data_IF_510464615345
#
_entry.id   IF_510464615345
#
_cell.length_a   1.000
_cell.length_b   1.000
_cell.length_c   1.000
_cell.angle_alpha   90.00
_cell.angle_beta   90.00
_cell.angle_gamma   90.00
#
_symmetry.space_group_name_H-M   'P 1'
#
loop_
_entity.id
_entity.type
_entity.pdbx_description
1 polymer ?
#
# COMPACT_ATOMS: atom_id res chain seq x y z
N UNK A 1 6.35 10.33 21.36
CA UNK A 1 5.17 9.25 22.00
C UNK A 1 5.51 7.89 21.55
N UNK A 2 5.54 7.28 22.97
CA UNK A 2 5.68 5.67 23.13
C UNK A 2 4.19 5.35 23.14
N UNK A 3 4.12 3.90 22.33
CA UNK A 3 2.94 3.49 22.40
C UNK A 3 2.43 1.57 21.82
N UNK A 4 2.16 0.96 22.32
CA UNK A 4 2.16 -0.29 21.23
C UNK A 4 0.72 -0.86 19.99
N UNK A 5 1.03 -1.21 18.91
CA UNK A 5 0.18 -1.61 18.04
C UNK A 5 0.27 -2.16 17.21
N UNK A 6 -0.38 -3.21 16.63
CA UNK A 6 -0.67 -3.93 15.00
C UNK A 6 -0.96 -2.79 14.02
N UNK A 7 1.03 -3.18 13.38
CA UNK A 7 1.15 -2.96 12.11
C UNK A 7 -0.11 -3.07 10.89
N UNK A 8 -1.24 -2.54 10.60
CA UNK A 8 -2.23 -3.13 10.50
C UNK A 8 -2.07 -2.49 8.33
N UNK A 9 -2.03 -1.19 7.94
CA UNK A 9 -1.43 -1.41 7.23
C UNK A 9 -0.28 -0.23 6.45
N UNK A 10 0.25 -0.56 5.32
CA UNK A 10 1.25 0.42 4.79
C UNK A 10 1.24 0.76 3.41
N UNK A 11 1.82 1.96 2.82
CA UNK A 11 2.07 1.94 1.25
C UNK A 11 2.95 3.08 1.51
N UNK A 12 3.51 3.28 -0.08
CA UNK A 12 4.43 4.73 -0.26
C UNK A 12 3.28 5.50 -0.36
N UNK A 13 3.31 7.19 0.06
CA UNK A 13 2.56 8.08 -0.36
C UNK A 13 4.08 9.03 -0.51
N UNK A 14 4.15 9.92 -2.20
CA UNK A 14 5.23 10.50 -2.62
C UNK A 14 6.65 10.11 -1.88
N UNK A 15 6.99 10.62 -1.53
CA UNK A 15 8.85 10.12 -0.91
C UNK A 15 8.64 9.44 0.22
N UNK A 16 7.56 8.72 0.99
CA UNK A 16 7.60 8.32 2.53
C UNK A 16 6.75 7.24 2.45
N UNK A 17 7.14 6.51 3.38
CA UNK A 17 5.74 5.24 3.49
C UNK A 17 5.28 5.83 4.80
N UNK A 18 4.11 5.52 4.62
CA UNK A 18 3.14 5.53 5.75
C UNK A 18 2.44 4.34 6.10
N UNK A 19 2.35 4.23 7.59
CA UNK A 19 2.18 3.46 8.05
C UNK A 19 1.14 3.53 9.16
N UNK A 20 0.17 2.20 8.84
CA UNK A 20 -1.02 2.30 10.31
C UNK A 20 -1.21 1.39 11.27
N UNK A 21 -0.69 1.96 12.34
CA UNK A 21 -1.45 1.31 13.32
C UNK A 21 -2.38 0.86 14.06
N UNK A 22 -3.17 0.01 14.50
CA UNK A 22 -4.18 0.00 15.61
C UNK A 22 -3.54 -0.43 16.43
N UNK A 23 -4.26 0.32 18.03
CA UNK A 23 -3.46 0.05 19.20
C UNK A 23 -4.39 -0.90 19.99
N UNK A 24 -3.88 -1.15 21.22
CA UNK A 24 -4.77 -2.01 22.11
C UNK A 24 -6.29 -1.48 22.69
N UNK A 25 -6.37 -0.24 22.61
CA UNK A 25 -7.64 0.68 22.95
C UNK A 25 -8.05 1.08 21.69
N UNK A 26 -7.92 0.40 20.61
CA UNK A 26 -8.35 0.74 18.92
C UNK A 26 -8.32 1.94 18.43
N UNK A 27 -7.57 3.09 19.04
CA UNK A 27 -6.99 4.24 18.26
C UNK A 27 -5.97 3.70 16.89
N UNK A 28 -6.05 4.35 15.78
CA UNK A 28 -6.18 4.40 14.72
C UNK A 28 -4.57 5.22 14.54
N UNK A 29 -3.95 4.78 14.38
CA UNK A 29 -2.10 5.82 14.22
C UNK A 29 -1.34 6.00 13.16
N UNK A 30 -1.57 6.99 12.49
CA UNK A 30 -0.74 7.09 11.40
C UNK A 30 0.60 7.93 11.49
N UNK A 31 1.44 7.02 10.58
CA UNK A 31 2.81 7.42 10.76
C UNK A 31 3.71 7.61 9.37
N UNK A 32 4.65 8.62 9.32
CA UNK A 32 5.22 8.58 8.27
C UNK A 32 6.92 8.00 8.53
N UNK A 33 7.48 7.38 7.64
CA UNK A 33 8.65 6.63 7.63
C UNK A 33 9.46 7.24 6.88
N UNK A 34 10.98 7.55 6.30
CA UNK A 34 11.76 7.90 5.54
C UNK A 34 12.34 6.93 5.14
N UNK A 35 12.23 6.28 3.75
CA UNK A 35 12.66 4.92 2.47
C UNK A 35 12.52 5.36 1.72
N UNK A 36 14.24 5.75 1.48
CA UNK A 36 14.97 5.82 0.30
C UNK A 36 14.73 4.42 -0.86
N UNK A 37 14.10 4.20 -1.59
CA UNK A 37 14.19 3.36 -2.54
C UNK A 37 15.75 3.23 -3.21
N UNK A 38 15.87 1.64 -2.94
CA UNK A 38 17.56 1.53 -3.46
C UNK A 38 17.24 -0.15 -4.34
N UNK A 39 17.93 0.32 -5.90
CA UNK A 39 17.89 -0.28 -6.37
C UNK A 39 19.80 -0.46 -6.94
N UNK A 40 20.27 -1.66 -7.27
CA UNK A 40 21.90 -1.94 -7.04
C UNK A 40 21.78 -2.54 -8.72
N UNK A 41 23.14 -2.33 -9.27
CA UNK A 41 23.28 -2.30 -10.77
C UNK A 41 24.98 -3.29 -10.17
N UNK A 42 25.23 -4.55 -10.50
CA UNK A 42 26.55 -5.36 -10.12
C UNK A 42 27.08 -5.27 -12.16
N UNK A 43 28.07 -5.79 -12.27
CA UNK A 43 28.90 -5.86 -13.80
C UNK A 43 30.35 -5.65 -13.34
N UNK A 44 31.03 -5.24 -14.50
CA UNK A 44 32.33 -4.86 -14.73
C UNK A 44 32.66 -3.39 -14.16
N UNK A 45 33.69 -3.60 -12.94
CA UNK A 45 33.87 -2.37 -11.81
C UNK A 45 34.23 -0.83 -12.50
N UNK A 46 34.69 -1.35 -14.15
CA UNK A 46 35.34 -0.12 -14.70
C UNK A 46 33.73 0.47 -15.45
N UNK A 47 32.85 -0.23 -15.32
CA UNK A 47 31.38 0.27 -15.58
C UNK A 47 31.16 0.83 -15.53
N UNK A 48 31.13 0.38 -13.81
CA UNK A 48 29.73 0.75 -12.68
C UNK A 48 30.38 1.93 -12.48
N UNK A 49 31.92 2.04 -12.46
CA UNK A 49 32.41 3.36 -12.41
C UNK A 49 32.31 4.63 -13.24
N UNK A 50 31.88 4.59 -14.17
CA UNK A 50 31.36 5.28 -15.47
C UNK A 50 29.94 5.17 -15.63
N UNK A 51 28.82 4.46 -15.05
CA UNK A 51 28.05 4.47 -14.84
C UNK A 51 27.52 5.53 -13.73
N UNK A 52 28.27 5.66 -12.83
CA UNK A 52 28.02 6.08 -11.65
C UNK A 52 28.25 7.91 -11.71
N UNK A 53 29.40 8.07 -12.82
CA UNK A 53 29.73 9.73 -13.17
C UNK A 53 28.17 10.48 -13.85
N UNK A 54 27.80 9.35 -15.35
CA UNK A 54 26.82 9.59 -15.86
C UNK A 54 25.30 9.67 -15.10
N UNK A 55 25.37 9.08 -14.18
CA UNK A 55 23.92 8.89 -13.00
C UNK A 55 23.96 10.10 -12.30
N UNK A 56 25.20 10.78 -12.02
CA UNK A 56 25.13 11.76 -10.43
C UNK A 56 24.49 13.34 -11.28
N UNK A 57 23.80 13.25 -12.90
CA UNK A 57 23.69 14.04 -13.12
C UNK A 57 21.97 13.99 -13.52
N UNK A 58 22.01 12.55 -13.02
CA UNK A 58 19.82 12.36 -13.38
C UNK A 58 19.27 12.66 -12.37
N UNK A 59 18.00 13.92 -12.74
CA UNK A 59 16.80 14.43 -11.85
C UNK A 59 16.53 13.81 -11.29
N UNK A 60 16.14 12.23 -11.26
CA UNK A 60 15.65 11.27 -11.18
C UNK A 60 16.16 10.45 -9.75
N UNK A 61 17.28 10.61 -9.69
CA UNK A 61 18.49 9.80 -8.34
C UNK A 61 18.26 11.29 -7.31
N UNK A 62 18.73 10.50 -6.24
CA UNK A 62 18.92 11.05 -4.93
C UNK A 62 20.09 11.11 -4.87
N UNK A 63 20.89 9.92 -5.43
CA UNK A 63 22.70 9.82 -5.20
C UNK A 63 22.40 7.88 -5.83
N UNK A 64 24.00 8.10 -6.43
CA UNK A 64 24.35 6.88 -7.08
C UNK A 64 25.89 6.53 -6.13
N UNK A 65 25.93 5.54 -5.31
CA UNK A 65 27.03 5.64 -4.75
C UNK A 65 27.48 4.01 -4.81
N UNK A 66 28.92 3.43 -4.45
CA UNK A 66 29.63 2.24 -4.37
C UNK A 66 29.21 1.19 -3.14
N UNK A 67 28.72 0.64 -3.82
CA UNK A 67 28.05 -0.70 -2.16
C UNK A 67 28.59 -1.97 -2.70
N UNK A 68 28.10 -2.96 -1.78
CA UNK A 68 28.34 -4.28 -1.54
C UNK A 68 26.71 -5.22 -1.77
N UNK A 69 27.02 -5.76 -2.09
CA UNK A 69 25.84 -6.83 -2.23
C UNK A 69 25.99 -8.30 -1.85
N UNK A 70 24.98 -9.17 -1.73
CA UNK A 70 25.30 -10.28 -2.29
C UNK A 70 24.63 -11.08 -3.05
N UNK A 71 25.56 -11.72 -4.15
CA UNK A 71 25.09 -12.01 -5.32
C UNK A 71 24.28 -13.67 -4.77
N UNK A 72 22.73 -13.63 -5.40
CA UNK A 72 22.05 -14.38 -4.84
C UNK A 72 22.43 -16.07 -5.32
N UNK A 73 22.71 -16.11 -6.93
CA UNK A 73 23.11 -17.59 -6.99
C UNK A 73 24.43 -18.36 -6.82
N UNK A 74 25.66 -17.31 -6.59
CA UNK A 74 26.97 -17.89 -5.81
C UNK A 74 27.31 -17.43 -4.43
N UNK A 75 25.56 -16.70 -3.60
CA UNK A 75 26.33 -16.79 -2.23
C UNK A 75 27.58 -15.52 -1.51
N UNK A 76 28.30 -14.69 -2.76
CA UNK A 76 29.74 -14.44 -2.95
C UNK A 76 29.15 -12.68 -3.02
N UNK A 77 29.91 -12.17 -1.97
CA UNK A 77 30.14 -10.60 -1.69
C UNK A 77 30.46 -9.86 -3.19
N UNK A 78 29.58 -9.15 -3.86
CA UNK A 78 29.88 -8.31 -5.04
C UNK A 78 30.30 -7.46 -5.06
N UNK A 79 30.73 -6.19 -5.57
CA UNK A 79 30.65 -4.65 -5.74
C UNK A 79 29.48 -4.61 -6.93
N UNK A 80 28.29 -3.55 -6.33
CA UNK A 80 27.86 -3.20 -6.72
C UNK A 80 27.51 -1.44 -6.99
N UNK A 81 26.82 -0.95 -7.52
CA UNK A 81 26.24 0.24 -7.43
C UNK A 81 25.25 0.77 -7.14
N UNK A 82 24.68 1.10 -6.07
CA UNK A 82 23.37 1.61 -5.11
C UNK A 82 23.39 2.54 -6.21
N UNK A 83 21.68 2.47 -6.41
CA UNK A 83 20.86 3.96 -7.13
C UNK A 83 19.97 3.82 -6.23
N UNK A 84 19.92 5.49 -5.16
CA UNK A 84 18.26 5.23 -4.55
C UNK A 84 18.05 6.57 -5.56
N UNK A 85 16.82 6.10 -5.25
CA UNK A 85 15.59 7.08 -6.08
C UNK A 85 15.07 8.19 -5.38
N UNK A 86 14.54 9.31 -6.01
CA UNK A 86 14.52 10.56 -5.09
C UNK A 86 13.12 10.36 -5.13
N UNK A 87 11.95 10.02 -5.63
CA UNK A 87 10.74 9.53 -5.34
C UNK A 87 10.09 8.61 -5.71
N UNK A 88 9.57 7.53 -5.74
CA UNK A 88 8.49 6.74 -5.97
C UNK A 88 7.99 6.79 -7.32
N UNK A 89 7.53 8.20 -7.52
CA UNK A 89 6.97 8.37 -9.26
C UNK A 89 7.62 7.99 -10.10
N UNK A 90 9.35 8.77 -10.08
CA UNK A 90 10.27 8.12 -10.59
C UNK A 90 10.65 6.89 -10.88
N UNK A 91 10.09 5.91 -10.22
CA UNK A 91 10.38 4.26 -10.70
C UNK A 91 10.16 3.79 -12.13
N UNK A 92 8.95 4.47 -12.75
CA UNK A 92 8.97 3.90 -14.28
C UNK A 92 9.80 4.39 -14.90
N UNK A 93 10.45 5.12 -14.67
CA UNK A 93 11.15 5.93 -15.35
C UNK A 93 12.45 5.34 -15.27
N UNK A 94 12.70 5.09 -14.04
CA UNK A 94 14.28 4.29 -13.58
C UNK A 94 14.09 3.17 -14.45
N UNK A 95 13.31 2.48 -14.10
CA UNK A 95 12.68 1.01 -14.85
C UNK A 95 12.88 0.89 -16.61
N UNK A 96 12.33 2.00 -17.56
CA UNK A 96 12.56 2.29 -18.71
C UNK A 96 14.20 2.45 -18.76
N UNK A 97 14.84 3.32 -18.10
CA UNK A 97 16.03 3.53 -18.41
C UNK A 97 16.85 2.29 -18.24
N UNK A 98 16.54 1.33 -17.10
CA UNK A 98 17.29 0.30 -17.03
C UNK A 98 17.29 -0.91 -18.34
N UNK A 99 16.37 -0.56 -18.99
CA UNK A 99 16.08 -1.70 -20.18
C UNK A 99 17.38 -0.96 -21.11
N UNK A 100 17.80 -0.30 -20.88
CA UNK A 100 18.88 0.67 -21.71
C UNK A 100 20.37 -0.10 -21.75
N UNK A 101 20.20 -0.80 -20.99
CA UNK A 101 21.69 -1.13 -20.02
C UNK A 101 22.59 -2.18 -20.91
N UNK A 102 23.30 -1.86 -21.14
CA UNK A 102 24.32 -3.05 -21.51
C UNK A 102 24.34 -4.35 -20.40
N UNK A 103 24.11 -5.62 -21.66
CA UNK A 103 24.03 -6.89 -20.97
C UNK A 103 24.80 -7.54 -19.94
N UNK A 104 26.00 -6.84 -20.13
CA UNK A 104 27.17 -6.80 -18.79
C UNK A 104 26.83 -6.20 -17.34
N UNK A 105 25.54 -5.75 -17.37
CA UNK A 105 25.15 -4.84 -16.20
C UNK A 105 23.85 -5.69 -15.86
N UNK A 106 23.72 -5.88 -14.42
CA UNK A 106 22.86 -6.71 -14.14
C UNK A 106 22.14 -5.71 -13.45
N UNK A 107 20.81 -5.91 -13.04
CA UNK A 107 19.88 -4.94 -12.21
C UNK A 107 19.43 -5.92 -11.23
N UNK A 108 19.44 -5.32 -9.75
CA UNK A 108 18.75 -6.11 -8.76
C UNK A 108 17.74 -5.18 -7.74
N UNK A 109 16.92 -5.80 -7.15
CA UNK A 109 15.30 -4.77 -6.71
C UNK A 109 15.10 -3.89 -7.43
N UNK A 110 14.74 -4.49 -8.72
CA UNK A 110 13.91 -3.14 -9.59
C UNK A 110 12.72 -3.38 -10.06
N UNK A 111 12.19 -4.74 -10.10
CA UNK A 111 10.84 -5.35 -9.52
C UNK A 111 10.43 -5.04 -8.71
N UNK A 112 10.68 -5.11 -7.29
CA UNK A 112 10.43 -5.18 -5.63
C UNK A 112 9.45 -4.20 -5.85
N UNK A 113 8.36 -4.48 -5.05
CA UNK A 113 6.95 -3.98 -4.90
C UNK A 113 8.25 -2.97 -3.54
N UNK A 114 7.45 -1.47 -3.10
CA UNK A 114 8.40 -0.82 -2.26
C UNK A 114 7.81 -1.15 -1.10
N UNK A 115 6.61 -1.38 -0.72
CA UNK A 115 5.96 -1.89 0.17
C UNK A 115 6.68 -3.11 0.66
N UNK A 116 7.27 -4.21 0.08
CA UNK A 116 7.75 -5.14 0.26
C UNK A 116 9.07 -5.06 0.22
N UNK A 117 9.73 -3.98 -0.16
CA UNK A 117 11.18 -3.78 0.20
C UNK A 117 11.08 -2.95 1.59
N UNK A 118 10.37 -2.09 1.68
CA UNK A 118 10.17 -1.86 3.48
C UNK A 118 10.54 -2.39 4.29
N UNK A 119 9.55 -3.66 4.15
CA UNK A 119 9.18 -4.95 5.37
C UNK A 119 10.19 -5.48 5.20
N UNK A 120 11.08 -6.12 4.33
CA UNK A 120 12.15 -6.49 4.35
C UNK A 120 13.48 -5.83 4.85
N UNK A 121 13.58 -4.67 4.34
CA UNK A 121 14.97 -3.33 4.64
C UNK A 121 14.40 -3.85 5.97
N UNK A 122 13.62 -3.21 6.39
CA UNK A 122 13.25 -2.81 7.96
C UNK A 122 12.89 -4.33 8.78
N UNK A 123 12.99 -5.94 8.15
CA UNK A 123 12.71 -6.98 9.07
C UNK A 123 11.41 -6.66 9.96
N UNK A 124 10.78 -6.17 9.02
CA UNK A 124 9.07 -6.24 9.72
C UNK A 124 8.19 -7.04 8.67
N UNK A 125 6.77 -7.46 9.65
CA UNK A 125 6.01 -8.05 8.85
C UNK A 125 4.26 -7.88 9.01
N UNK A 126 3.46 -7.70 8.18
CA UNK A 126 2.33 -7.08 8.71
C UNK A 126 1.50 -7.71 9.83
N UNK A 127 0.22 -6.87 10.66
CA UNK A 127 -0.23 -7.68 11.16
C UNK A 127 0.08 -7.99 12.90
N UNK A 128 1.49 -8.09 12.96
CA UNK A 128 2.65 -8.09 14.12
C UNK A 128 2.18 -7.16 14.89
N UNK A 129 2.44 -7.57 16.34
CA UNK A 129 2.17 -6.31 17.54
C UNK A 129 3.78 -5.64 17.71
N UNK A 130 3.65 -4.53 17.63
CA UNK A 130 5.33 -3.24 17.49
C UNK A 130 4.74 -2.49 18.93
N UNK A 131 6.19 -2.04 19.42
CA UNK A 131 6.19 -1.51 19.84
C UNK A 131 6.77 -0.05 19.02
N UNK A 132 6.07 1.12 19.17
CA UNK A 132 6.24 2.02 18.08
C UNK A 132 6.85 3.35 19.31
N UNK A 133 7.98 4.21 18.74
CA UNK A 133 8.35 5.50 19.04
C UNK A 133 8.08 6.40 18.03
N UNK A 134 7.60 7.52 18.51
CA UNK A 134 7.35 8.63 17.45
C UNK A 134 6.96 9.89 18.28
N UNK A 135 7.38 10.80 17.32
CA UNK A 135 7.13 12.61 17.25
C UNK A 135 6.62 13.46 15.98
N UNK A 136 5.91 14.23 16.28
CA UNK A 136 5.23 14.99 15.43
C UNK A 136 4.66 13.94 14.03
N UNK A 137 4.20 12.73 14.02
CA UNK A 137 3.74 12.12 13.17
C UNK A 137 4.55 10.96 12.30
N UNK A 138 5.77 11.38 12.94
CA UNK A 138 7.17 10.61 12.25
C UNK A 138 7.60 9.49 12.70
N UNK A 139 7.75 8.48 12.26
CA UNK A 139 8.02 7.37 13.12
C UNK A 139 9.60 7.22 13.45
N UNK A 140 10.14 7.15 14.66
CA UNK A 140 11.66 7.13 14.92
C UNK A 140 11.74 6.07 15.31
N UNK A 141 11.20 4.62 15.93
CA UNK A 141 11.50 3.05 16.72
C UNK A 141 10.69 2.62 16.29
N UNK A 142 10.35 0.77 15.73
CA UNK A 142 9.88 0.05 15.54
C UNK A 142 10.33 -0.97 15.69
N UNK A 143 9.92 -1.75 17.54
CA UNK A 143 10.05 -3.16 17.65
C UNK A 143 9.59 -4.58 17.61
N UNK A 144 9.44 -5.08 17.11
CA UNK A 144 8.68 -6.67 16.93
C UNK A 144 8.34 -6.72 18.17
N UNK A 145 7.56 -7.01 18.78
CA UNK A 145 7.07 -7.83 20.08
C UNK A 145 6.88 -9.21 19.80
N UNK A 146 6.34 -9.87 18.94
CA UNK A 146 5.96 -10.85 18.46
C UNK A 146 7.13 -11.42 17.55
N UNK A 147 7.21 -12.92 17.50
CA UNK A 147 8.40 -13.64 16.14
C UNK A 147 7.50 -13.48 15.00
N UNK A 148 8.21 -13.69 14.47
CA UNK A 148 7.76 -13.77 12.65
C UNK A 148 6.65 -15.28 11.91
N UNK A 149 7.30 -16.23 13.35
CA UNK A 149 6.44 -17.27 13.29
C UNK A 149 5.59 -17.77 13.96
N UNK A 150 5.64 -16.63 14.80
CA UNK A 150 4.44 -17.10 15.86
C UNK A 150 3.11 -17.96 15.49
N UNK A 151 2.61 -18.77 15.68
CA UNK A 151 0.92 -19.41 15.65
C UNK A 151 0.14 -18.83 16.33
N UNK A 152 0.16 -19.05 17.37
CA UNK A 152 -0.61 -17.62 18.13
C UNK A 152 -0.26 -16.14 18.38
N UNK A 153 -1.43 -15.70 17.83
CA UNK A 153 -1.49 -14.15 17.11
C UNK A 153 -2.30 -13.52 18.01
N UNK A 154 -2.18 -12.20 18.42
CA UNK A 154 -3.66 -11.57 18.79
C UNK A 154 -4.18 -10.44 17.82
N UNK A 155 -5.74 -10.55 17.14
CA UNK A 155 -6.13 -9.52 16.36
C UNK A 155 -6.06 -8.46 16.96
N UNK A 156 -5.73 -7.42 15.91
CA UNK A 156 -6.19 -6.00 16.14
C UNK A 156 -7.86 -6.12 16.33
N UNK A 157 -8.58 -4.84 17.10
CA UNK A 157 -10.08 -4.74 17.20
C UNK A 157 -10.20 -4.00 16.36
N UNK A 158 -10.72 -4.98 15.21
CA UNK A 158 -11.20 -4.42 13.71
C UNK A 158 -12.20 -3.90 13.57
N UNK A 159 -12.95 -2.93 13.42
CA UNK A 159 -14.03 -2.02 12.80
C UNK A 159 -14.45 -2.70 11.27
N UNK A 160 -15.51 -3.85 11.19
CA UNK A 160 -15.61 -4.63 9.72
C UNK A 160 -17.13 -3.85 9.52
N UNK A 161 -16.95 -3.41 7.78
CA UNK A 161 -18.09 -3.23 7.53
C UNK A 161 -17.99 -4.44 6.01
N UNK A 162 -19.38 -5.39 6.14
CA UNK A 162 -20.13 -5.93 5.26
C UNK A 162 -21.03 -5.35 4.00
N UNK A 163 -20.27 -5.77 2.67
CA UNK A 163 -21.36 -5.22 1.51
C UNK A 163 -21.48 -6.38 0.70
N UNK A 164 -23.10 -6.57 0.47
CA UNK A 164 -23.88 -7.47 -0.29
C UNK A 164 -24.73 -7.18 -1.15
N UNK A 165 -25.17 -8.31 -2.07
CA UNK A 165 -25.99 -7.98 -3.09
C UNK A 165 -27.16 -8.30 -2.13
N UNK A 166 -28.76 -7.89 -2.42
CA UNK A 166 -29.60 -8.09 -1.87
C UNK A 166 -30.00 -9.67 -3.07
N UNK A 167 -29.59 -10.12 -4.24
CA UNK A 167 -30.30 -10.79 -4.87
C UNK A 167 -28.61 -11.50 -5.64
N UNK A 168 -28.87 -12.23 -6.43
CA UNK A 168 -27.88 -12.77 -7.39
C UNK A 168 -27.05 -11.79 -7.67
N UNK A 169 -25.43 -12.05 -7.46
CA UNK A 169 -24.33 -11.64 -8.56
C UNK A 169 -24.35 -11.27 -9.68
N UNK A 170 -24.99 -12.25 -10.31
CA UNK A 170 -25.15 -12.24 -11.98
C UNK A 170 -26.27 -11.04 -12.24
N UNK A 171 -26.70 -10.44 -11.67
CA UNK A 171 -27.82 -9.46 -11.57
C UNK A 171 -27.29 -7.72 -11.15
N UNK A 172 -26.38 -7.00 -12.25
CA UNK A 172 -26.29 -5.84 -11.68
C UNK A 172 -26.96 -5.11 -10.37
N UNK A 173 -25.90 -4.29 -9.65
CA UNK A 173 -26.55 -3.33 -8.53
C UNK A 173 -27.49 -2.40 -9.47
N UNK A 174 -28.59 -1.90 -9.14
CA UNK A 174 -29.49 -1.08 -9.87
C UNK A 174 -30.17 -1.62 -10.79
N UNK A 175 -29.95 -3.09 -11.55
CA UNK A 175 -31.36 -3.71 -12.37
C UNK A 175 -31.95 -4.39 -11.68
N UNK A 176 -32.64 -4.05 -10.44
CA UNK A 176 -33.55 -4.93 -9.53
C UNK A 176 -32.72 -5.04 -8.26
N UNK A 177 -31.39 -5.23 -8.19
CA UNK A 177 -30.61 -5.80 -6.77
C UNK A 177 -30.18 -4.34 -6.34
N UNK A 178 -30.56 -4.83 -4.90
CA UNK A 178 -29.91 -3.47 -4.01
C UNK A 178 -28.66 -3.87 -3.32
N UNK A 179 -28.19 -3.37 -2.15
CA UNK A 179 -26.90 -3.13 -1.24
C UNK A 179 -27.36 -3.72 0.07
N UNK A 180 -27.00 -4.40 0.86
CA UNK A 180 -26.99 -4.40 2.12
C UNK A 180 -25.48 -4.35 2.73
N UNK A 181 -25.87 -3.63 3.56
CA UNK A 181 -24.98 -2.82 4.36
C UNK A 181 -24.88 -3.73 5.98
N UNK A 182 -23.94 -4.36 6.21
CA UNK A 182 -23.84 -4.56 7.51
C UNK A 182 -22.34 -4.21 8.55
N UNK A 183 -22.97 -4.04 9.42
CA UNK A 183 -21.48 -3.67 10.71
C UNK A 183 -21.98 -3.89 11.91
N UNK A 184 -20.92 -4.59 13.05
CA UNK A 184 -21.41 -4.39 14.51
C UNK A 184 -22.75 -5.01 15.03
N UNK A 185 -23.36 -6.54 14.00
CA UNK A 185 -24.43 -6.75 14.12
C UNK A 185 -25.90 -5.61 13.52
N UNK A 186 -25.58 -4.75 12.67
CA UNK A 186 -26.97 -3.97 12.37
C UNK A 186 -26.87 -4.18 10.74
N UNK A 187 -27.99 -4.26 9.95
CA UNK A 187 -27.79 -4.18 8.94
C UNK A 187 -28.94 -3.53 7.94
N UNK A 188 -28.37 -2.65 7.07
CA UNK A 188 -29.57 -2.32 6.14
C UNK A 188 -29.38 -2.58 4.93
N UNK A 189 -30.41 -2.56 4.24
CA UNK A 189 -31.03 -2.74 3.10
C UNK A 189 -31.00 -1.41 2.34
N UNK A 190 -30.09 -1.10 0.98
CA UNK A 190 -30.41 0.03 0.13
C UNK A 190 -30.76 -0.28 -0.81
N UNK A 191 -31.95 0.35 -1.83
CA UNK A 191 -32.84 0.34 -3.03
C UNK A 191 -31.58 0.89 -4.05
N UNK A 192 -31.30 0.28 -4.63
CA UNK A 192 -30.92 1.11 -6.24
C UNK A 192 -31.45 1.84 -7.07
N UNK A 193 -33.31 1.45 -6.88
CA UNK A 193 -34.23 2.49 -7.52
C UNK A 193 -33.81 4.13 -7.13
N UNK A 194 -32.84 4.34 -6.00
CA UNK A 194 -32.48 5.59 -5.32
C UNK A 194 -30.97 5.60 -5.16
N UNK A 195 -30.46 5.47 -6.87
CA UNK A 195 -29.09 5.06 -6.55
C UNK A 195 -28.40 6.48 -5.90
N UNK A 196 -28.98 7.70 -6.26
CA UNK A 196 -28.48 8.91 -5.45
C UNK A 196 -28.87 8.62 -3.57
N UNK A 197 -29.58 8.40 -3.16
CA UNK A 197 -29.63 8.01 -2.36
C UNK A 197 -28.83 6.63 -1.55
N UNK A 198 -28.92 5.79 -1.99
CA UNK A 198 -27.78 4.35 -1.70
C UNK A 198 -26.61 5.01 -1.77
N UNK A 199 -26.08 6.04 -2.24
CA UNK A 199 -24.63 6.31 -2.28
C UNK A 199 -24.44 7.37 -1.29
N UNK A 200 -25.47 7.93 -0.53
CA UNK A 200 -25.75 9.20 0.79
C UNK A 200 -25.42 8.32 1.69
N UNK A 201 -26.24 7.29 1.57
CA UNK A 201 -26.54 6.63 2.85
C UNK A 201 -25.60 5.62 3.31
N UNK A 202 -25.12 4.81 1.88
CA UNK A 202 -23.14 4.18 2.28
C UNK A 202 -22.59 5.11 2.90
N UNK A 203 -22.53 6.42 2.18
CA UNK A 203 -21.44 7.47 2.48
C UNK A 203 -21.68 7.88 4.40
N UNK A 204 -22.52 8.11 4.59
CA UNK A 204 -23.03 8.28 5.67
C UNK A 204 -22.71 7.28 7.24
N UNK A 205 -22.90 5.56 6.85
CA UNK A 205 -22.27 4.44 7.22
C UNK A 205 -21.02 4.44 7.14
N UNK A 206 -20.57 4.81 5.74
CA UNK A 206 -18.62 4.65 6.16
C UNK A 206 -18.39 5.37 7.09
N UNK A 207 -18.99 6.88 7.23
CA UNK A 207 -18.40 8.01 8.01
C UNK A 207 -18.49 7.56 9.55
N UNK A 208 -20.16 6.79 9.74
CA UNK A 208 -20.42 7.15 11.08
C UNK A 208 -19.37 5.54 11.62
N UNK A 209 -19.16 4.47 10.96
CA UNK A 209 -18.82 3.43 11.25
C UNK A 209 -17.18 3.28 11.34
N UNK A 210 -16.06 4.29 10.75
CA UNK A 210 -15.12 3.94 10.43
C UNK A 210 -14.68 3.13 10.37
N UNK A 211 -15.00 2.08 8.99
CA UNK A 211 -14.45 1.07 8.86
C UNK A 211 -12.87 0.32 8.81
N UNK A 212 -12.44 -0.28 9.26
CA UNK A 212 -10.49 -0.67 9.14
C UNK A 212 -10.72 -1.59 8.00
N UNK A 213 -11.64 -2.51 7.71
CA UNK A 213 -11.92 -3.55 6.59
C UNK A 213 -13.08 -3.17 5.73
N UNK A 214 -13.76 -2.83 4.33
CA UNK A 214 -14.87 -3.61 3.81
C UNK A 214 -14.54 -4.92 3.56
N UNK A 215 -15.10 -5.92 3.49
CA UNK A 215 -15.54 -6.79 3.38
C UNK A 215 -16.80 -7.26 2.27
N UNK A 216 -17.21 -7.93 1.18
CA UNK A 216 -18.04 -7.75 -0.24
C UNK A 216 -17.13 -9.18 -0.68
N UNK A 217 -18.79 -9.51 -0.53
CA UNK A 217 -18.98 -10.89 -2.26
C UNK A 217 -18.99 -9.94 -3.61
N UNK A 218 -18.21 -10.23 -4.48
CA UNK A 218 -17.97 -9.59 -5.20
C UNK A 218 -17.77 -7.93 -5.45
N UNK A 219 -17.09 -7.87 -4.52
CA UNK A 219 -16.80 -6.20 -4.38
C UNK A 219 -16.18 -5.84 -5.20
N UNK A 220 -15.12 -6.15 -6.20
CA UNK A 220 -14.18 -6.02 -6.86
C UNK A 220 -14.63 -5.17 -8.64
N UNK A 221 -15.64 -6.64 -8.75
CA UNK A 221 -16.34 -6.83 -10.24
C UNK A 221 -17.48 -6.00 -10.10
N UNK A 222 -18.14 -5.98 -9.54
CA UNK A 222 -20.17 -5.78 -9.34
C UNK A 222 -20.09 -4.67 -8.55
N UNK A 223 -19.45 -4.22 -7.00
CA UNK A 223 -19.95 -3.93 -5.58
C UNK A 223 -19.31 -2.14 -6.32
N UNK A 224 -18.02 -2.20 -5.78
CA UNK A 224 -17.37 -1.26 -5.53
C UNK A 224 -17.28 -0.32 -7.18
N UNK A 225 -17.04 -0.77 -8.34
CA UNK A 225 -17.13 -0.45 -9.75
C UNK A 225 -18.63 0.09 -9.78
N UNK A 226 -19.55 -0.22 -9.50
CA UNK A 226 -20.65 0.34 -9.56
C UNK A 226 -21.19 2.00 -8.70
N UNK A 227 -21.03 1.47 -7.26
CA UNK A 227 -20.86 2.34 -6.53
C UNK A 227 -19.62 3.58 -6.53
N UNK A 228 -18.79 3.68 -7.12
CA UNK A 228 -17.86 4.53 -7.58
C UNK A 228 -18.23 5.26 -8.55
N UNK A 229 -18.94 4.32 -9.35
CA UNK A 229 -19.00 5.27 -10.90
C UNK A 229 -20.56 5.93 -10.56
N UNK A 230 -21.27 6.11 -9.57
CA UNK A 230 -22.61 6.34 -9.14
C UNK A 230 -22.03 7.73 -7.74
N UNK A 231 -21.17 7.56 -7.25
CA UNK A 231 -20.44 8.36 -6.19
C UNK A 231 -19.63 9.60 -6.99
N UNK A 232 -19.56 9.55 -8.19
CA UNK A 232 -18.82 10.77 -9.34
C UNK A 232 -19.64 11.38 -9.82
N UNK A 233 -21.21 10.12 -10.39
CA UNK A 233 -21.99 10.41 -11.36
C UNK A 233 -22.68 11.85 -10.24
N UNK A 234 -23.17 11.50 -9.07
CA UNK A 234 -24.14 12.50 -8.31
C UNK A 234 -23.29 13.25 -7.46
N UNK A 235 -22.03 13.17 -7.18
CA UNK A 235 -20.91 14.38 -6.89
C UNK A 235 -21.10 13.92 -4.99
N UNK A 236 -21.00 12.66 -4.90
CA UNK A 236 -21.29 12.20 -2.96
C UNK A 236 -20.29 11.89 -3.50
N UNK A 237 -18.82 12.01 -1.96
CA UNK A 237 -17.70 11.54 -2.05
C UNK A 237 -18.31 10.46 -0.64
N UNK A 238 -17.26 9.22 -1.39
CA UNK A 238 -17.10 8.13 -0.61
C UNK A 238 -16.11 8.51 0.16
N UNK A 239 -16.10 8.02 1.39
CA UNK A 239 -15.19 8.15 2.59
C UNK A 239 -14.51 6.55 2.66
N UNK A 240 -13.96 6.05 1.86
CA UNK A 240 -13.38 4.99 1.63
C UNK A 240 -11.71 5.04 1.85
N UNK A 241 -11.21 6.00 2.51
CA UNK A 241 -10.00 6.52 2.43
C UNK A 241 -10.09 7.28 3.25
N UNK A 242 -8.81 7.32 4.64
CA UNK A 242 -8.80 8.00 5.82
C UNK A 242 -7.33 9.26 5.78
N UNK A 243 -7.09 9.10 4.10
CA UNK A 243 -6.42 9.87 3.82
C UNK A 243 -6.86 10.80 3.24
N UNK A 244 -6.82 12.57 3.70
CA UNK A 244 -7.25 13.31 3.55
C UNK A 244 -7.24 13.77 1.83
N UNK A 245 -6.89 13.02 0.84
CA UNK A 245 -5.89 13.04 -0.78
C UNK A 245 -7.51 12.48 -1.18
N UNK A 246 -8.37 13.64 -1.96
CA UNK A 246 -9.47 13.39 -2.45
C UNK A 246 -9.38 12.12 -3.95
N UNK A 247 -8.00 11.63 -4.38
CA UNK A 247 -7.72 10.87 -5.47
C UNK A 247 -7.57 9.16 -4.84
N UNK A 248 -8.71 8.71 -5.63
CA UNK A 248 -8.06 7.27 -5.53
C UNK A 248 -6.57 6.65 -5.70
N UNK A 249 -6.00 5.81 -4.94
CA UNK A 249 -4.70 5.77 -5.44
C UNK A 249 -4.59 4.55 -6.49
N UNK A 250 -4.30 5.09 -7.63
CA UNK A 250 -3.97 4.47 -8.98
C UNK A 250 -3.59 2.68 -8.92
N UNK A 251 -3.50 2.40 -7.47
CA UNK A 251 -2.40 0.84 -6.87
C UNK A 251 -3.92 -0.15 -7.15
N UNK A 252 -4.56 -0.05 -6.89
CA UNK A 252 -5.43 -0.86 -6.68
C UNK A 252 -6.25 -0.94 -8.22
N UNK A 253 -6.56 -0.58 -9.02
CA UNK A 253 -6.69 -0.79 -10.24
C UNK A 253 -5.73 -1.79 -11.48
N UNK A 254 -4.21 -2.52 -10.63
CA UNK A 254 -3.71 -3.08 -11.40
C UNK A 254 -3.71 -4.24 -11.05
N UNK A 255 -3.86 -4.72 -9.59
CA UNK A 255 -4.13 -6.05 -9.43
C UNK A 255 -4.93 -7.32 -10.28
N UNK A 256 -5.99 -6.16 -10.52
CA UNK A 256 -7.03 -7.13 -11.58
C UNK A 256 -7.00 -7.33 -12.85
N UNK A 257 -5.79 -6.72 -13.34
CA UNK A 257 -5.57 -7.55 -14.79
C UNK A 257 -4.43 -7.91 -15.17
N UNK A 258 -3.75 -9.03 -14.43
CA UNK A 258 -2.91 -9.82 -14.76
C UNK A 258 -3.16 -11.05 -14.09
N UNK A 259 -3.74 -11.41 -14.29
CA UNK A 259 -4.31 -12.73 -13.65
C UNK A 259 -4.80 -13.56 -15.54
#
# INVERSE_FOLDING_TARGET
MQTTGWLFDLYPLNERMVLWFITASGHRLRLEDDFPYCLYLGGPQARLQSLAGALGQKGWLRQAYPSRGRDLWTGREIPVLALEVKAYGFLPRVRQWLGTLPAEVAAYNCDLDITAAYLYSRRLWPCAWYGVEAEGGRLLHLDPMEDAFAVEFSAPPLNILTLSLTRDPLIPLGAGNGLVVGCDGRTLELEASDAPGLVRELARWLKSTDPDLVLSDWGDEAIIPTIWRWSRRYGVPLPLDREASPAPRSEERRVGKEC
#
